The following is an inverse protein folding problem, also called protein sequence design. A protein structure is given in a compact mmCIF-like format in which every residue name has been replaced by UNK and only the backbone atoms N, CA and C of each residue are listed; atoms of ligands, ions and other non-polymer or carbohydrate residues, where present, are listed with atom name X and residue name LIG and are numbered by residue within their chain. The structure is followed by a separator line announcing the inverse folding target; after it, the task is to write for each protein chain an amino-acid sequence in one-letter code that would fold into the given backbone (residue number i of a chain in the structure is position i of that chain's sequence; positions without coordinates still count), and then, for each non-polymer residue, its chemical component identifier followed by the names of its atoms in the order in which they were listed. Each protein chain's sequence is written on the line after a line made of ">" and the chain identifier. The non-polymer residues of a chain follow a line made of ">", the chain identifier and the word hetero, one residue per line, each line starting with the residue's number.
data_IF_586952995892
#
_entry.id   IF_586952995892
#
_cell.length_a   1.000
_cell.length_b   1.000
_cell.length_c   1.000
_cell.angle_alpha   90.00
_cell.angle_beta   90.00
_cell.angle_gamma   90.00
#
_symmetry.space_group_name_H-M   'P 1'
#
loop_
_entity.id
_entity.type
_entity.pdbx_description
1 polymer ?
#
# COMPACT_ATOMS: atom_id res chain seq x y z
N UNK A 1 -7.79 -24.31 -13.02
CA UNK A 1 -7.49 -24.25 -11.28
C UNK A 1 -6.47 -23.01 -11.48
N UNK A 2 -5.10 -22.75 -12.37
CA UNK A 2 -3.93 -22.12 -12.16
C UNK A 2 -4.76 -20.45 -12.32
N UNK A 3 -5.49 -20.54 -13.78
CA UNK A 3 -5.90 -19.64 -14.20
C UNK A 3 -6.86 -18.60 -12.82
N UNK A 4 -7.72 -19.13 -12.35
CA UNK A 4 -8.56 -18.53 -11.01
C UNK A 4 -7.48 -17.71 -9.67
N UNK A 5 -6.04 -18.59 -9.72
CA UNK A 5 -5.00 -18.19 -8.62
C UNK A 5 -4.18 -16.74 -9.35
N UNK A 6 -3.79 -17.08 -10.35
CA UNK A 6 -3.19 -16.01 -11.33
C UNK A 6 -3.73 -14.64 -11.43
N UNK A 7 -5.61 -14.97 -12.05
CA UNK A 7 -6.48 -13.25 -11.54
C UNK A 7 -6.80 -12.99 -10.03
N UNK A 8 -6.98 -14.11 -9.61
CA UNK A 8 -6.84 -13.50 -7.91
C UNK A 8 -5.39 -12.45 -7.36
N UNK A 9 -4.31 -13.15 -8.03
CA UNK A 9 -3.08 -12.35 -7.77
C UNK A 9 -3.40 -10.64 -7.85
N UNK A 10 -3.49 -10.72 -9.61
CA UNK A 10 -4.00 -9.30 -10.91
C UNK A 10 -4.66 -8.46 -9.70
N UNK A 11 -5.65 -8.95 -9.17
CA UNK A 11 -6.99 -8.11 -8.94
C UNK A 11 -6.29 -7.76 -7.46
N UNK A 12 -5.51 -8.56 -6.27
CA UNK A 12 -4.96 -7.87 -5.14
C UNK A 12 -3.83 -7.25 -6.16
N UNK A 13 -2.72 -7.66 -6.43
CA UNK A 13 -2.04 -6.04 -7.44
C UNK A 13 -2.72 -4.94 -7.61
N UNK A 14 -4.08 -4.86 -8.44
CA UNK A 14 -4.62 -3.49 -8.29
C UNK A 14 -5.39 -3.27 -6.85
N UNK A 15 -5.69 -3.66 -6.18
CA UNK A 15 -5.77 -3.47 -4.98
C UNK A 15 -5.08 -2.43 -4.15
N UNK A 16 -4.15 -3.19 -4.05
CA UNK A 16 -2.33 -2.52 -3.81
C UNK A 16 -1.96 -1.59 -3.77
N UNK A 17 -2.01 -1.44 -5.69
CA UNK A 17 -1.93 -0.23 -5.96
C UNK A 17 -3.05 0.84 -5.51
N UNK A 18 -4.34 0.42 -6.04
CA UNK A 18 -4.85 1.98 -5.09
C UNK A 18 -5.56 1.97 -3.73
N UNK A 19 -4.43 1.25 -2.70
CA UNK A 19 -4.41 1.02 -1.49
C UNK A 19 -3.19 2.41 -1.34
N UNK A 20 -2.18 1.71 -1.85
CA UNK A 20 -0.83 2.37 -1.72
C UNK A 20 -0.82 3.70 -1.99
N UNK A 21 -1.68 4.41 -3.58
CA UNK A 21 -1.93 5.40 -3.79
C UNK A 21 -2.50 6.23 -2.87
N UNK A 22 -3.56 5.67 -2.63
CA UNK A 22 -4.39 6.72 -1.53
C UNK A 22 -3.75 6.78 -0.17
N UNK A 23 -2.95 5.86 0.13
CA UNK A 23 -2.23 6.36 1.45
C UNK A 23 -1.08 7.07 1.34
N UNK A 24 -0.50 7.44 -0.17
CA UNK A 24 0.43 8.65 -0.12
C UNK A 24 -0.15 9.78 -0.76
N UNK A 25 -1.22 9.97 -0.61
CA UNK A 25 -1.83 10.86 -0.85
C UNK A 25 -2.51 11.24 0.41
N UNK A 26 -3.28 10.48 1.19
CA UNK A 26 -3.33 10.96 2.62
C UNK A 26 -1.85 11.86 3.35
N UNK A 27 -0.70 10.47 3.56
CA UNK A 27 0.36 11.46 3.90
C UNK A 27 0.84 12.39 3.49
N UNK A 28 0.74 12.82 1.97
CA UNK A 28 0.75 14.10 1.09
C UNK A 28 -0.48 15.33 1.68
N UNK A 29 -1.13 14.87 1.84
CA UNK A 29 -2.36 15.70 2.46
C UNK A 29 -2.51 16.19 4.28
N UNK A 30 -1.19 15.48 4.68
CA UNK A 30 -1.07 15.61 6.45
C UNK A 30 0.19 16.28 6.87
N UNK A 31 0.98 15.74 5.76
CA UNK A 31 2.46 16.00 6.25
C UNK A 31 3.30 16.99 4.92
N UNK A 32 2.74 16.50 3.88
CA UNK A 32 3.50 17.68 2.48
C UNK A 32 2.78 18.68 2.40
N UNK A 33 1.50 19.07 3.21
CA UNK A 33 0.90 20.44 2.74
C UNK A 33 1.18 21.35 3.78
N UNK A 34 2.29 21.08 4.82
CA UNK A 34 2.94 21.62 6.20
C UNK A 34 4.18 22.30 5.11
N UNK A 35 4.75 22.25 4.17
CA UNK A 35 5.85 22.25 3.82
C UNK A 35 5.23 23.91 2.12
N UNK A 36 5.75 24.75 2.59
CA UNK A 36 5.12 25.92 2.34
C UNK A 36 5.65 26.45 1.12
N UNK A 37 7.35 25.70 0.40
CA UNK A 37 7.63 26.85 -0.22
C UNK A 37 7.46 26.61 -1.47
N UNK A 38 7.82 26.94 -2.42
CA UNK A 38 7.41 26.87 -3.82
C UNK A 38 8.89 25.77 -4.66
N UNK A 39 9.96 25.40 -3.91
CA UNK A 39 10.82 24.59 -4.01
C UNK A 39 10.29 23.22 -4.60
N UNK A 40 9.31 23.02 -3.31
CA UNK A 40 8.96 21.70 -3.58
C UNK A 40 7.32 21.17 -4.29
N UNK A 41 7.58 20.48 -4.64
CA UNK A 41 6.57 19.89 -6.30
C UNK A 41 6.07 19.13 -5.10
N UNK A 42 5.02 19.70 -4.11
CA UNK A 42 3.47 19.03 -3.77
C UNK A 42 2.51 19.11 -3.79
N UNK A 43 1.66 18.06 -3.37
CA UNK A 43 0.07 18.54 -3.70
C UNK A 43 -0.22 19.94 -3.94
N UNK A 44 0.25 20.59 -2.88
CA UNK A 44 -0.28 21.54 -2.68
C UNK A 44 0.31 22.87 -4.15
N UNK A 45 1.52 22.33 -4.33
CA UNK A 45 2.17 23.94 -5.10
C UNK A 45 2.17 23.62 -6.28
N UNK A 46 2.73 22.34 -6.79
CA UNK A 46 2.41 21.69 -8.11
C UNK A 46 0.73 21.28 -8.86
N UNK A 47 0.31 21.62 -7.55
CA UNK A 47 -1.34 21.28 -8.44
C UNK A 47 -1.99 19.65 -8.15
N UNK A 48 -2.75 19.29 -8.12
CA UNK A 48 -3.18 17.50 -7.75
C UNK A 48 -2.91 17.00 -9.23
N UNK A 49 -3.45 17.59 -9.91
CA UNK A 49 -3.18 16.54 -11.28
C UNK A 49 -1.55 16.32 -11.56
N UNK A 50 -0.74 17.34 -11.72
CA UNK A 50 0.73 16.93 -12.29
C UNK A 50 1.60 16.43 -11.13
N UNK A 51 0.74 16.46 -9.72
CA UNK A 51 1.30 15.67 -8.67
C UNK A 51 1.40 14.43 -8.57
N UNK A 52 -0.52 13.70 -8.98
CA UNK A 52 -0.72 12.39 -9.13
C UNK A 52 -0.22 12.21 -10.46
N UNK A 53 -0.20 12.18 -11.40
CA UNK A 53 0.85 11.91 -12.35
C UNK A 53 2.05 11.53 -12.20
N UNK A 54 2.76 12.59 -11.33
CA UNK A 54 4.41 12.35 -11.29
C UNK A 54 4.55 10.81 -10.10
N UNK A 55 3.56 10.85 -9.42
CA UNK A 55 3.48 9.67 -8.75
C UNK A 55 3.00 8.64 -9.00
N UNK A 56 2.46 8.47 -9.70
CA UNK A 56 2.28 7.37 -10.73
C UNK A 56 3.14 6.86 -11.85
N UNK A 57 4.17 7.93 -12.44
CA UNK A 57 4.82 7.37 -13.29
C UNK A 57 6.30 7.45 -12.82
N UNK A 58 6.54 8.43 -11.47
CA UNK A 58 8.15 7.96 -10.98
C UNK A 58 7.96 6.87 -9.81
N UNK A 59 6.52 6.84 -9.17
CA UNK A 59 6.55 5.61 -8.48
C UNK A 59 5.77 4.40 -8.40
N UNK A 60 4.90 4.56 -9.44
CA UNK A 60 4.10 3.57 -9.67
C UNK A 60 5.16 2.44 -10.27
N UNK A 61 6.42 2.17 -11.00
CA UNK A 61 6.65 1.30 -10.84
C UNK A 61 7.33 0.34 -9.73
N UNK A 62 7.78 0.96 -8.81
CA UNK A 62 8.79 0.79 -7.90
C UNK A 62 7.31 -0.12 -6.68
N UNK A 63 5.77 -0.17 -6.86
CA UNK A 63 4.99 -0.49 -6.16
C UNK A 63 4.53 -2.00 -7.44
N UNK A 64 4.35 -1.56 -8.81
CA UNK A 64 4.38 -3.56 -9.35
C UNK A 64 5.41 -3.82 -8.63
N UNK A 65 7.01 -3.20 -8.71
CA UNK A 65 7.67 -4.44 -8.62
C UNK A 65 7.77 -4.70 -7.03
N UNK A 66 7.73 -4.07 -6.07
CA UNK A 66 7.37 -4.27 -4.76
C UNK A 66 6.16 -5.77 -4.60
N UNK A 67 4.87 -5.28 -5.48
CA UNK A 67 3.89 -6.77 -5.12
C UNK A 67 4.27 -7.72 -5.84
N UNK A 68 4.59 -7.78 -7.04
CA UNK A 68 5.43 -8.96 -7.21
C UNK A 68 6.74 -9.71 -6.79
N UNK A 69 7.60 -9.10 -6.43
CA UNK A 69 8.52 -9.57 -5.68
C UNK A 69 8.41 -9.62 -4.05
N UNK A 70 8.27 -8.63 -3.65
CA UNK A 70 7.78 -9.16 -1.91
C UNK A 70 6.36 -9.36 -1.41
N UNK A 71 5.57 -8.70 -2.02
CA UNK A 71 4.20 -8.68 -1.15
C UNK A 71 3.07 -10.13 -1.79
N UNK A 72 3.42 -10.55 -3.35
CA UNK A 72 2.64 -11.95 -3.70
C UNK A 72 3.92 -12.77 -3.19
N UNK A 73 5.24 -13.16 -2.69
CA UNK A 73 5.63 -14.35 -2.59
C UNK A 73 5.23 -14.56 -0.59
N UNK A 74 4.92 -13.14 0.12
CA UNK A 74 4.86 -13.41 1.22
C UNK A 74 3.45 -13.54 1.66
N UNK A 75 2.46 -12.96 0.82
CA UNK A 75 1.14 -13.72 0.86
C UNK A 75 1.03 -14.79 0.24
N UNK A 76 1.79 -15.38 -0.25
CA UNK A 76 1.45 -17.39 -0.32
C UNK A 76 1.80 -17.46 0.58
N UNK A 77 3.01 -17.46 1.19
CA UNK A 77 3.66 -17.78 2.61
C UNK A 77 2.52 -17.60 3.83
N UNK A 78 1.95 -16.46 3.93
CA UNK A 78 1.33 -16.52 4.77
C UNK A 78 -0.35 -17.16 4.65
N UNK A 79 -0.48 -17.57 3.46
CA UNK A 79 -1.80 -18.17 3.43
C UNK A 79 -1.30 -19.72 3.72
N UNK A 80 0.08 -20.24 3.28
CA UNK A 80 0.22 -21.63 3.28
C UNK A 80 0.93 -21.93 5.49
N UNK A 81 1.67 -21.28 5.31
CA UNK A 81 1.42 -21.58 7.20
C UNK A 81 0.92 -20.86 8.26
N UNK A 82 0.26 -19.56 7.96
CA UNK A 82 -0.80 -19.10 8.82
C UNK A 82 -2.21 -19.47 8.93
N UNK A 83 -3.04 -20.06 9.56
CA UNK A 83 -4.11 -20.84 9.74
C UNK A 83 -4.97 -19.42 10.16
N UNK A 84 -4.45 -18.15 11.03
CA UNK A 84 -5.35 -17.72 11.58
C UNK A 84 -5.74 -16.31 10.75
N UNK A 85 -7.10 -15.72 10.17
CA UNK A 85 -6.88 -14.50 9.95
C UNK A 85 -6.51 -13.27 10.27
N UNK A 86 -6.51 -13.26 11.73
CA UNK A 86 -6.38 -12.33 12.55
C UNK A 86 -5.08 -11.96 12.61
N UNK A 87 -4.09 -13.13 12.30
CA UNK A 87 -2.33 -13.11 12.78
C UNK A 87 -1.95 -12.62 11.35
N UNK A 88 -2.91 -13.34 10.30
CA UNK A 88 -2.27 -12.39 8.93
C UNK A 88 -2.82 -10.75 8.59
N UNK A 89 -3.56 -10.56 9.22
CA UNK A 89 -3.59 -9.14 9.20
C UNK A 89 -2.89 -8.30 9.98
N UNK A 90 -2.29 -8.91 11.28
CA UNK A 90 -1.47 -8.28 11.99
C UNK A 90 -0.07 -8.17 11.51
N UNK A 91 0.48 -9.06 10.66
CA UNK A 91 1.61 -9.10 10.05
C UNK A 91 1.49 -8.08 8.40
N UNK A 92 0.32 -7.97 8.18
CA UNK A 92 0.36 -7.07 6.91
C UNK A 92 0.48 -5.40 7.66
N UNK A 93 -0.58 -5.52 8.94
CA UNK A 93 -0.51 -3.80 9.43
C UNK A 93 1.00 -3.73 10.06
N UNK A 94 1.91 -4.94 10.65
CA UNK A 94 3.18 -4.04 10.72
C UNK A 94 3.81 -3.95 9.60
N UNK A 95 3.97 -5.30 8.61
CA UNK A 95 4.48 -5.13 7.23
C UNK A 95 4.53 -3.32 6.92
N UNK A 96 2.76 -3.10 6.17
CA UNK A 96 2.87 -1.75 5.93
C UNK A 96 3.18 -0.64 6.56
N UNK A 97 3.29 -0.77 7.94
CA UNK A 97 3.95 0.46 8.42
C UNK A 97 5.39 0.12 8.89
N UNK A 98 6.15 -0.66 8.70
CA UNK A 98 7.32 -0.39 8.78
C UNK A 98 7.61 -0.08 7.07
N UNK A 99 6.69 -0.66 6.22
CA UNK A 99 6.65 -0.03 4.71
C UNK A 99 7.23 1.33 4.21
N UNK A 100 5.65 2.57 5.24
CA UNK A 100 5.30 3.81 5.73
C UNK A 100 6.56 4.40 5.95
N UNK A 101 7.54 4.26 6.61
CA UNK A 101 8.94 4.51 6.93
C UNK A 101 9.69 4.74 5.65
N UNK A 102 10.10 3.62 5.66
CA UNK A 102 10.69 4.40 4.15
C UNK A 102 10.13 4.63 2.63
N UNK A 103 8.75 4.56 2.61
CA UNK A 103 7.89 5.15 2.09
C UNK A 103 8.40 7.13 1.87
N UNK A 104 8.34 7.47 3.74
CA UNK A 104 8.38 8.58 4.32
C UNK A 104 10.05 9.39 4.07
N UNK A 105 10.91 8.63 3.83
CA UNK A 105 12.14 8.84 3.84
C UNK A 105 12.46 8.95 2.11
N UNK A 106 12.15 8.40 1.57
CA UNK A 106 11.51 8.38 -0.34
C UNK A 106 11.05 10.27 -0.66
N UNK A 107 9.73 10.02 -0.01
CA UNK A 107 8.78 11.50 -0.46
C UNK A 107 9.59 12.43 0.07
N UNK A 108 9.94 12.64 1.34
CA UNK A 108 10.47 14.07 2.35
C UNK A 108 11.95 13.97 2.36
N UNK A 109 12.96 14.98 1.67
CA UNK A 109 14.12 14.98 2.20
C UNK A 109 14.48 15.66 3.83
N UNK A 110 15.79 15.01 3.80
CA UNK A 110 15.57 15.53 5.49
C UNK A 110 15.79 17.10 5.49
N UNK A 111 15.93 17.90 4.31
CA UNK A 111 15.60 19.61 4.80
C UNK A 111 14.48 19.95 4.82
N UNK A 112 13.19 19.19 4.28
CA UNK A 112 12.38 19.23 4.95
C UNK A 112 11.42 18.59 5.70
N UNK A 113 12.22 17.52 6.51
CA UNK A 113 11.98 16.93 7.24
C UNK A 113 11.98 17.84 8.48
N UNK A 114 13.25 18.28 9.11
CA UNK A 114 13.84 19.14 9.95
C UNK A 114 13.40 20.04 9.66
N UNK A 115 12.86 21.08 8.87
CA UNK A 115 12.82 22.60 8.60
C UNK A 115 11.63 22.64 8.62
N UNK A 116 10.66 21.50 8.64
CA UNK A 116 8.79 21.64 8.72
C UNK A 116 8.26 20.70 9.52
N UNK A 117 9.26 20.13 10.66
CA UNK A 117 8.86 18.94 11.65
C UNK A 117 8.06 18.38 11.46
N UNK A 118 7.98 17.76 10.63
CA UNK A 118 7.60 16.26 9.69
C UNK A 118 7.85 15.32 10.39
N UNK A 119 6.14 14.59 10.33
CA UNK A 119 6.03 13.49 11.52
C UNK A 119 6.38 11.81 10.81
N UNK A 120 6.92 11.15 10.94
CA UNK A 120 7.87 9.52 10.58
C UNK A 120 6.40 8.91 11.05
N UNK A 121 5.80 9.26 12.26
CA UNK A 121 4.85 8.58 13.33
C UNK A 121 3.71 8.62 11.85
N UNK A 122 3.06 9.47 11.61
CA UNK A 122 2.25 9.48 10.71
C UNK A 122 2.33 8.89 9.75
N UNK A 123 3.12 8.56 8.97
CA UNK A 123 3.37 7.48 8.11
C UNK A 123 2.87 6.09 8.36
N UNK A 124 3.87 5.62 9.37
CA UNK A 124 3.20 4.13 9.99
C UNK A 124 2.04 3.92 10.00
N UNK A 125 1.57 4.85 10.72
CA UNK A 125 0.26 5.16 11.26
C UNK A 125 -0.79 4.96 10.26
N UNK A 126 -0.71 6.05 8.69
CA UNK A 126 -1.39 5.71 7.43
C UNK A 126 -0.92 4.45 6.81
N UNK A 127 0.07 3.89 7.01
CA UNK A 127 0.66 2.34 6.01
C UNK A 127 -0.14 1.32 7.32
N UNK A 128 0.02 1.06 8.40
CA UNK A 128 -0.51 0.45 9.25
C UNK A 128 -1.94 -0.10 8.68
N UNK A 129 -2.65 1.52 8.53
CA UNK A 129 -4.14 0.68 8.41
C UNK A 129 -4.84 0.54 7.26
N UNK A 130 -3.66 1.26 6.37
CA UNK A 130 -3.46 0.46 4.79
C UNK A 130 -3.32 -0.96 4.28
N UNK A 131 -2.37 -1.50 5.35
CA UNK A 131 -2.22 -3.11 5.44
C UNK A 131 -3.42 -3.76 5.91
N UNK A 132 -4.04 -3.02 7.34
CA UNK A 132 -5.63 -3.81 7.75
C UNK A 132 -6.14 -3.81 6.54
N UNK A 133 -6.53 -2.68 5.29
CA UNK A 133 -7.53 -2.48 4.70
C UNK A 133 -7.27 -3.59 3.80
N UNK A 134 -5.59 -3.90 3.17
CA UNK A 134 -5.79 -4.68 2.60
C UNK A 134 -5.69 -6.74 2.87
N UNK A 135 -5.31 -6.26 4.14
CA UNK A 135 -5.65 -7.96 4.90
C UNK A 135 -6.88 -8.18 4.86
N UNK A 136 -8.18 -7.28 4.73
CA UNK A 136 -9.45 -7.47 4.79
C UNK A 136 -10.30 -7.85 3.07
N UNK A 137 -9.76 -7.38 2.28
CA UNK A 137 -9.99 -7.17 0.79
C UNK A 137 -9.12 -8.46 0.18
N UNK A 138 -7.73 -9.46 0.79
CA UNK A 138 -7.20 -10.25 0.90
C UNK A 138 -8.54 -11.67 1.21
N UNK A 139 -8.53 -11.37 2.47
CA UNK A 139 -9.32 -12.85 3.15
C UNK A 139 -10.77 -12.45 2.53
N UNK A 140 -11.50 -11.79 1.71
CA UNK A 140 -12.72 -11.21 1.08
C UNK A 140 -12.80 -12.24 -0.04
N UNK A 141 -11.70 -11.93 -0.60
CA UNK A 141 -10.97 -12.70 -2.46
C UNK A 141 -11.26 -13.68 -2.49
N UNK A 142 -10.34 -14.10 -1.36
CA UNK A 142 -10.08 -16.07 -0.93
C UNK A 142 -11.52 -16.81 -0.60
N UNK A 143 -12.49 -16.01 0.23
CA UNK A 143 -13.38 -16.56 0.70
C UNK A 143 -14.75 -16.90 -0.48
N UNK A 144 -14.52 -15.82 -1.44
CA UNK A 144 -15.85 -15.80 -2.67
C UNK A 144 -14.65 -17.14 -2.93
N UNK A 145 -13.81 -17.32 -3.15
CA UNK A 145 -13.12 -18.04 -4.58
C UNK A 145 -13.27 -19.36 -3.90
N UNK A 146 -13.44 -19.95 -2.36
CA UNK A 146 -13.62 -20.90 -1.69
C UNK A 146 -15.20 -21.56 -2.47
N UNK A 147 -15.98 -20.44 -1.78
CA UNK A 147 -17.32 -20.81 -1.94
C UNK A 147 -17.51 -21.41 -3.37
N UNK A 148 -17.17 -20.48 -4.43
CA UNK A 148 -17.08 -21.37 -6.16
C UNK A 148 -16.88 -22.02 -6.42
N UNK A 149 -16.03 -22.40 -5.74
CA UNK A 149 -15.26 -24.07 -6.01
C UNK A 149 -16.40 -25.51 -5.53
N UNK A 150 -16.89 -25.13 -4.43
CA UNK A 150 -18.11 -25.95 -3.29
C UNK A 150 -19.28 -25.80 -4.75
N UNK A 151 -19.81 -24.80 -4.91
CA UNK A 151 -20.81 -24.75 -5.61
C UNK A 151 -20.60 -25.81 -7.29
N UNK A 152 -19.53 -25.64 -7.45
CA UNK A 152 -19.23 -26.25 -8.85
C UNK A 152 -18.82 -27.77 -8.50
N UNK A 153 -18.80 -28.40 -7.41
CA UNK A 153 -18.27 -29.50 -7.00
C UNK A 153 -19.71 -30.21 -6.49
N UNK A 154 -20.66 -29.88 -6.23
CA UNK A 154 -22.54 -30.23 -6.10
C UNK A 154 -23.10 -30.22 -7.59
#
# INVERSE_FOLDING_TARGET
>A
MLVNTVQRYMVLGLIFIGISLTAYLVLERIEGYQITTTEYYGLRNAGGVIYILSLILGFGHYLLAFFIVILSPIAWLLRKYVRFPMVRTFIYMVGFGCGGLWVFDQMYSPYFVNGYDLNRITSIWIFAIAGVVYAIMENKIWRRGQMQKEQKAT
#
